data_IF_916075582825
#
_entry.id   IF_916075582825
#
_cell.length_a   1.000
_cell.length_b   1.000
_cell.length_c   1.000
_cell.angle_alpha   90.00
_cell.angle_beta   90.00
_cell.angle_gamma   90.00
#
_symmetry.space_group_name_H-M   'P 1'
#
loop_
_entity.id
_entity.type
_entity.pdbx_description
1 polymer ?
#
# COMPACT_ATOMS: atom_id res chain seq x y z
N UNK A 1 -12.57 29.34 57.72
CA UNK A 1 -12.62 28.09 57.17
C UNK A 1 -11.62 28.24 56.17
N UNK A 2 -10.21 27.51 56.50
CA UNK A 2 -9.20 27.42 55.82
C UNK A 2 -8.67 25.93 55.73
N UNK A 3 -8.84 25.81 54.59
CA UNK A 3 -8.25 24.47 53.66
C UNK A 3 -7.26 24.53 53.75
N UNK A 4 -6.14 23.33 54.08
CA UNK A 4 -4.63 23.15 53.71
C UNK A 4 -4.74 22.07 52.36
N UNK A 5 -3.59 22.20 51.97
CA UNK A 5 -3.38 21.58 50.39
C UNK A 5 -2.65 20.01 51.04
N UNK A 6 -3.37 19.06 50.41
CA UNK A 6 -3.03 17.79 50.62
C UNK A 6 -1.74 17.27 49.71
N UNK A 7 -0.41 16.64 50.65
CA UNK A 7 0.86 16.52 49.79
C UNK A 7 1.12 15.59 49.65
N UNK A 8 1.15 14.65 48.60
CA UNK A 8 1.40 13.19 48.00
C UNK A 8 3.13 12.90 48.23
N UNK A 9 3.44 12.03 48.90
CA UNK A 9 4.30 11.46 48.99
C UNK A 9 4.32 10.46 48.70
N UNK A 10 5.76 10.67 46.93
CA UNK A 10 6.25 9.28 46.63
C UNK A 10 7.23 8.52 47.11
N UNK A 11 6.54 7.17 47.69
CA UNK A 11 7.11 6.09 48.16
C UNK A 11 8.32 5.41 47.06
N UNK A 12 9.40 5.35 46.49
CA UNK A 12 10.10 4.66 45.52
C UNK A 12 10.34 3.23 45.96
N UNK A 13 10.33 2.10 45.63
CA UNK A 13 10.78 1.19 46.15
C UNK A 13 12.04 0.28 45.48
N UNK A 14 13.06 0.12 45.96
CA UNK A 14 14.55 0.15 45.82
C UNK A 14 13.91 -1.56 45.72
N UNK A 15 14.65 -2.59 45.13
CA UNK A 15 14.54 -4.14 44.74
C UNK A 15 15.64 -4.54 44.35
N UNK A 16 17.08 -4.61 45.42
CA UNK A 16 18.29 -5.09 44.97
C UNK A 16 17.72 -6.38 44.64
N UNK A 17 18.60 -7.27 43.30
CA UNK A 17 18.66 -8.66 43.13
C UNK A 17 20.11 -9.11 42.61
N UNK A 18 20.51 -9.81 42.89
CA UNK A 18 22.20 -9.85 42.68
C UNK A 18 22.03 -10.99 41.15
N UNK A 19 23.32 -10.77 41.23
CA UNK A 19 23.78 -10.82 39.88
C UNK A 19 23.86 -12.63 39.78
N UNK A 20 23.72 -13.74 38.67
CA UNK A 20 24.28 -15.37 38.32
C UNK A 20 24.03 -14.92 37.07
N UNK A 21 25.81 -15.33 36.61
CA UNK A 21 26.24 -15.44 35.64
C UNK A 21 25.70 -17.18 34.74
N UNK A 22 25.31 -16.79 33.66
CA UNK A 22 25.07 -18.36 32.63
C UNK A 22 24.83 -18.16 31.63
N UNK A 23 25.94 -18.37 31.24
CA UNK A 23 26.74 -18.23 29.51
C UNK A 23 26.26 -19.57 28.69
N UNK A 24 25.13 -19.13 28.25
CA UNK A 24 23.74 -19.83 26.94
C UNK A 24 24.28 -19.29 25.42
N UNK A 25 25.07 -20.59 24.84
CA UNK A 25 25.20 -20.48 22.77
C UNK A 25 24.01 -20.16 22.30
N UNK A 26 24.61 -18.82 21.95
CA UNK A 26 23.62 -18.66 20.72
C UNK A 26 23.58 -19.46 19.51
N UNK A 27 22.78 -20.64 19.59
CA UNK A 27 22.42 -20.69 17.92
C UNK A 27 21.31 -20.30 17.09
N UNK A 28 21.84 -19.31 16.23
CA UNK A 28 21.24 -18.66 15.48
C UNK A 28 20.39 -19.43 14.02
N UNK A 29 19.64 -20.12 14.29
CA UNK A 29 18.83 -20.72 13.05
C UNK A 29 17.87 -19.54 12.32
N UNK A 30 18.57 -19.14 11.38
CA UNK A 30 17.97 -17.65 10.77
C UNK A 30 17.86 -18.54 9.27
N UNK A 31 16.45 -19.41 9.32
CA UNK A 31 15.95 -19.52 7.99
C UNK A 31 15.69 -18.29 6.85
N UNK A 32 16.56 -17.90 6.58
CA UNK A 32 16.86 -16.63 5.34
C UNK A 32 16.89 -17.31 3.92
N UNK A 33 15.69 -16.83 3.26
CA UNK A 33 15.57 -16.77 1.89
C UNK A 33 16.64 -17.01 0.97
N UNK A 34 17.13 -18.20 0.23
CA UNK A 34 18.33 -18.04 -0.93
C UNK A 34 18.14 -17.87 -2.11
N UNK A 35 17.82 -16.41 -2.61
CA UNK A 35 17.48 -16.16 -3.64
C UNK A 35 18.66 -14.98 -4.15
N UNK A 36 19.76 -15.46 -5.22
CA UNK A 36 20.29 -14.76 -6.19
C UNK A 36 21.58 -14.66 -5.38
N UNK A 37 22.60 -15.90 -5.50
CA UNK A 37 23.54 -15.62 -5.02
C UNK A 37 24.32 -16.58 -6.81
N UNK A 38 24.06 -15.94 -7.94
CA UNK A 38 24.43 -15.97 -9.25
C UNK A 38 25.89 -15.39 -9.01
N UNK A 39 27.19 -16.54 -8.79
CA UNK A 39 28.59 -15.96 -9.29
C UNK A 39 28.49 -15.38 -10.18
N UNK A 40 29.41 -14.03 -10.46
CA UNK A 40 30.15 -13.53 -11.79
C UNK A 40 30.96 -14.49 -12.10
N UNK A 41 31.22 -15.42 -13.19
CA UNK A 41 32.45 -15.42 -14.03
C UNK A 41 33.41 -14.33 -14.34
N UNK A 42 34.28 -14.29 -14.02
CA UNK A 42 35.21 -13.19 -14.78
C UNK A 42 36.44 -13.53 -15.88
N UNK A 43 35.68 -13.50 -16.97
CA UNK A 43 36.24 -13.91 -18.29
C UNK A 43 37.72 -13.23 -18.91
N UNK A 44 38.87 -13.90 -18.63
CA UNK A 44 39.97 -13.04 -18.67
C UNK A 44 40.14 -12.28 -20.07
N UNK A 45 40.39 -10.85 -20.31
CA UNK A 45 40.23 -10.52 -21.13
C UNK A 45 41.50 -11.24 -22.78
N UNK A 46 41.47 -11.38 -23.72
CA UNK A 46 42.13 -12.04 -24.58
C UNK A 46 42.90 -10.63 -24.84
N UNK A 47 44.79 -10.72 -25.13
CA UNK A 47 45.29 -9.72 -25.40
C UNK A 47 45.36 -10.24 -27.02
N UNK A 48 44.16 -9.01 -27.22
CA UNK A 48 44.19 -8.30 -28.55
C UNK A 48 45.53 -7.24 -28.92
N UNK A 49 46.23 -7.98 -29.48
CA UNK A 49 47.52 -6.84 -30.21
C UNK A 49 46.85 -5.39 -30.82
N UNK A 50 46.76 -4.57 -30.34
CA UNK A 50 46.44 -3.36 -30.44
C UNK A 50 47.56 -2.08 -30.79
N UNK A 51 48.02 -1.63 -31.99
CA UNK A 51 49.17 -0.99 -31.94
C UNK A 51 48.40 0.80 -31.44
N UNK A 52 49.97 1.39 -30.70
CA UNK A 52 49.52 2.22 -29.87
C UNK A 52 49.66 3.77 -30.69
N UNK A 53 48.30 3.98 -31.13
CA UNK A 53 48.14 5.69 -31.03
C UNK A 53 49.59 6.75 -30.53
N UNK A 54 49.60 8.04 -30.84
CA UNK A 54 50.60 8.73 -30.02
C UNK A 54 49.81 9.22 -28.77
N UNK A 55 50.66 9.28 -27.48
CA UNK A 55 49.91 9.60 -26.74
C UNK A 55 50.18 10.85 -26.43
N UNK A 56 48.85 10.98 -26.34
CA UNK A 56 48.09 12.67 -25.42
C UNK A 56 48.43 12.79 -24.02
N UNK A 57 48.40 13.89 -23.25
CA UNK A 57 48.52 13.62 -21.99
C UNK A 57 47.44 12.71 -21.24
N UNK A 58 48.00 12.03 -20.20
CA UNK A 58 46.78 11.17 -19.53
C UNK A 58 45.73 11.72 -19.09
N UNK A 59 45.52 13.04 -18.66
CA UNK A 59 44.65 13.36 -18.40
C UNK A 59 43.67 14.30 -19.33
N UNK A 60 44.09 14.78 -20.25
CA UNK A 60 43.25 14.73 -21.61
C UNK A 60 42.33 13.35 -22.04
N UNK A 61 42.95 12.63 -21.90
CA UNK A 61 42.33 11.24 -22.29
C UNK A 61 41.15 10.96 -21.39
N UNK A 62 41.22 10.82 -20.26
CA UNK A 62 40.04 10.81 -19.28
C UNK A 62 39.34 12.03 -19.15
N UNK A 63 39.43 13.73 -19.51
CA UNK A 63 38.86 14.23 -19.88
C UNK A 63 37.68 14.37 -21.12
N UNK A 64 38.02 13.34 -22.16
CA UNK A 64 37.56 13.01 -23.09
C UNK A 64 36.14 11.94 -23.08
N UNK A 65 36.97 11.00 -21.94
CA UNK A 65 36.23 10.10 -21.94
C UNK A 65 34.85 10.35 -21.11
N UNK A 66 35.14 11.28 -19.96
CA UNK A 66 34.08 11.69 -19.45
C UNK A 66 33.53 12.58 -20.07
N UNK A 67 33.35 13.41 -20.63
CA UNK A 67 32.86 14.22 -21.56
C UNK A 67 32.04 13.71 -22.60
N UNK A 68 32.42 12.55 -22.94
CA UNK A 68 31.38 11.83 -23.70
C UNK A 68 30.37 11.00 -23.16
N UNK A 69 30.62 10.32 -22.08
CA UNK A 69 29.82 9.73 -21.21
C UNK A 69 28.89 10.50 -20.40
N UNK A 70 29.14 11.93 -20.17
CA UNK A 70 27.84 12.29 -20.22
C UNK A 70 26.93 13.50 -21.06
N UNK A 71 27.83 13.20 -22.48
CA UNK A 71 27.24 13.43 -23.58
C UNK A 71 27.39 15.26 -23.61
N UNK A 72 27.93 15.72 -23.10
CA UNK A 72 28.43 17.06 -23.29
C UNK A 72 29.39 17.40 -24.29
N UNK A 73 28.76 18.08 -25.68
CA UNK A 73 29.89 18.08 -26.26
C UNK A 73 30.85 19.49 -26.28
N UNK A 74 32.04 18.53 -26.26
CA UNK A 74 33.04 19.45 -26.42
C UNK A 74 33.48 20.53 -27.14
N UNK A 75 32.93 20.96 -27.99
CA UNK A 75 32.91 21.50 -29.38
C UNK A 75 31.76 22.59 -29.34
N UNK A 76 32.71 24.16 -29.68
CA UNK A 76 32.12 25.13 -29.60
C UNK A 76 31.41 25.66 -30.72
N UNK A 77 29.82 24.95 -31.48
CA UNK A 77 29.06 25.32 -31.67
C UNK A 77 27.97 25.41 -31.78
N UNK A 78 27.75 26.65 -31.97
CA UNK A 78 26.29 27.63 -32.05
C UNK A 78 25.50 27.43 -30.93
N UNK A 79 25.26 28.90 -30.24
CA UNK A 79 24.77 29.84 -29.61
C UNK A 79 23.32 29.69 -30.58
N UNK A 80 22.45 28.65 -30.33
CA UNK A 80 20.63 28.89 -30.73
C UNK A 80 20.86 29.24 -29.54
N UNK A 81 19.76 30.47 -29.64
CA UNK A 81 19.14 31.21 -28.75
C UNK A 81 17.64 30.48 -27.95
N UNK A 82 18.39 29.45 -27.19
CA UNK A 82 17.09 28.39 -26.19
C UNK A 82 16.78 29.36 -24.93
N UNK A 83 15.76 29.79 -25.10
CA UNK A 83 14.72 30.50 -24.16
C UNK A 83 14.41 29.68 -23.22
N UNK A 84 14.74 30.15 -22.02
CA UNK A 84 14.20 29.41 -20.54
C UNK A 84 13.43 30.23 -19.83
N UNK A 85 12.67 28.96 -18.91
CA UNK A 85 11.61 29.44 -18.38
C UNK A 85 11.83 29.66 -16.89
N UNK A 86 11.46 29.77 -16.02
CA UNK A 86 11.87 30.23 -14.58
C UNK A 86 10.16 29.03 -14.23
N UNK A 87 11.03 27.77 -13.33
CA UNK A 87 10.34 27.42 -11.93
C UNK A 87 9.95 27.51 -10.92
N UNK A 88 8.91 28.34 -10.14
CA UNK A 88 8.80 28.50 -8.91
C UNK A 88 9.16 27.43 -8.11
N UNK A 89 8.37 25.99 -8.44
CA UNK A 89 8.19 24.78 -7.13
C UNK A 89 10.08 24.53 -7.18
N UNK A 90 10.80 24.58 -8.20
CA UNK A 90 12.39 23.94 -8.24
C UNK A 90 13.41 25.08 -8.63
N UNK A 91 12.61 25.98 -8.35
CA UNK A 91 13.79 27.52 -8.57
C UNK A 91 14.69 27.30 -8.83
N UNK A 92 14.86 27.13 -10.39
CA UNK A 92 15.71 27.06 -11.37
C UNK A 92 15.15 27.30 -12.83
N UNK A 93 16.36 27.90 -13.74
CA UNK A 93 15.59 27.98 -15.30
C UNK A 93 15.89 26.54 -16.00
N UNK A 94 14.79 26.68 -16.55
CA UNK A 94 14.75 25.20 -17.39
C UNK A 94 14.48 25.70 -18.49
N UNK A 95 14.66 24.75 -20.18
CA UNK A 95 14.72 25.55 -21.20
C UNK A 95 12.92 25.24 -21.22
N UNK A 96 12.77 26.06 -22.49
CA UNK A 96 11.42 26.36 -22.70
C UNK A 96 10.88 24.66 -23.64
N UNK A 97 11.08 23.88 -24.61
CA UNK A 97 11.12 22.87 -25.03
C UNK A 97 10.97 21.76 -24.00
N UNK A 98 11.55 22.09 -22.71
CA UNK A 98 11.81 20.96 -22.05
C UNK A 98 10.85 20.87 -20.66
N UNK A 99 10.32 22.55 -20.10
CA UNK A 99 9.26 22.67 -19.61
C UNK A 99 8.22 22.36 -19.77
N UNK A 100 7.95 21.19 -20.49
CA UNK A 100 6.72 20.34 -20.00
C UNK A 100 7.17 18.79 -19.41
N UNK A 101 8.03 18.44 -19.95
CA UNK A 101 8.57 17.16 -19.38
C UNK A 101 9.29 17.36 -18.23
N UNK A 102 9.52 18.71 -17.36
CA UNK A 102 9.61 19.20 -16.63
C UNK A 102 8.84 19.40 -15.25
N UNK A 103 7.49 19.97 -16.04
CA UNK A 103 6.15 19.70 -14.89
C UNK A 103 5.54 18.05 -14.61
N UNK A 104 6.04 17.43 -15.37
CA UNK A 104 5.51 16.27 -15.42
C UNK A 104 6.77 15.12 -15.04
N UNK A 105 7.79 15.39 -14.78
CA UNK A 105 8.98 14.68 -13.84
C UNK A 105 8.77 14.63 -12.44
N UNK A 106 9.09 13.14 -12.27
CA UNK A 106 8.99 13.11 -11.01
C UNK A 106 9.35 13.92 -9.69
N UNK A 107 10.79 14.51 -10.06
CA UNK A 107 11.32 15.42 -9.09
C UNK A 107 10.82 16.85 -8.68
N UNK A 108 9.63 17.10 -9.96
CA UNK A 108 8.94 18.38 -9.81
C UNK A 108 7.44 18.06 -9.25
N UNK A 109 7.15 16.78 -9.46
CA UNK A 109 5.78 16.43 -8.50
C UNK A 109 5.58 16.18 -7.42
N UNK A 110 7.14 15.78 -6.65
CA UNK A 110 7.69 15.67 -5.69
C UNK A 110 7.77 16.74 -4.64
N UNK A 111 8.35 17.88 -5.64
CA UNK A 111 8.92 19.31 -4.82
C UNK A 111 7.33 19.89 -4.81
N UNK A 112 6.49 19.87 -5.47
CA UNK A 112 5.29 20.67 -5.20
C UNK A 112 4.66 20.50 -3.90
N UNK A 113 4.29 21.44 -3.18
CA UNK A 113 3.70 21.46 -2.40
C UNK A 113 2.10 20.82 -2.64
N UNK A 114 1.63 20.03 -1.66
CA UNK A 114 0.13 19.27 -2.44
C UNK A 114 -0.65 20.24 -2.21
N UNK A 115 -0.83 20.47 -3.20
CA UNK A 115 -2.02 22.00 -3.85
C UNK A 115 -3.58 21.39 -4.18
N UNK A 116 -3.22 20.14 -3.97
CA UNK A 116 -4.64 19.65 -4.29
C UNK A 116 -5.26 18.68 -2.87
N UNK A 117 -5.79 19.09 -2.06
CA UNK A 117 -6.29 18.31 -0.89
C UNK A 117 -6.94 16.69 -1.47
N UNK A 118 -6.36 15.85 -0.91
CA UNK A 118 -6.80 14.40 -0.98
C UNK A 118 -8.23 14.35 -1.24
N UNK A 119 -8.46 13.64 -2.40
CA UNK A 119 -10.19 13.95 -2.54
C UNK A 119 -10.81 13.27 -1.84
N UNK A 120 -11.93 13.71 -1.11
CA UNK A 120 -12.75 13.15 0.22
C UNK A 120 -13.79 11.93 -0.34
N UNK A 121 -13.31 10.72 0.13
CA UNK A 121 -13.02 9.60 -0.05
C UNK A 121 -15.13 9.48 -0.36
N UNK A 122 -15.89 10.26 0.26
CA UNK A 122 -17.58 10.40 0.49
C UNK A 122 -17.86 11.84 -0.59
N UNK A 123 -18.08 11.32 -1.76
CA UNK A 123 -18.38 12.47 -2.21
C UNK A 123 -19.84 12.50 -2.61
N UNK A 124 -20.54 13.51 -2.04
CA UNK A 124 -22.11 13.54 -2.21
C UNK A 124 -22.46 14.25 -3.25
N UNK A 125 -23.31 13.50 -4.31
CA UNK A 125 -24.06 14.23 -5.46
C UNK A 125 -24.78 15.29 -5.10
N UNK A 126 -24.38 16.77 -5.73
CA UNK A 126 -25.36 18.15 -5.11
C UNK A 126 -26.93 17.62 -5.48
N UNK A 127 -27.12 16.85 -6.71
CA UNK A 127 -28.60 16.42 -7.08
C UNK A 127 -29.49 15.05 -5.98
N UNK A 128 -28.34 14.69 -5.03
CA UNK A 128 -28.80 13.83 -3.96
C UNK A 128 -30.26 15.16 -3.41
N UNK A 129 -30.98 14.22 -3.21
CA UNK A 129 -32.00 14.91 -2.51
C UNK A 129 -31.89 14.71 -0.94
N UNK A 130 -30.97 14.25 -0.80
CA UNK A 130 -30.82 14.12 1.04
C UNK A 130 -29.95 15.26 1.04
N UNK A 131 -28.92 15.08 0.24
CA UNK A 131 -28.01 16.15 0.05
C UNK A 131 -28.36 17.87 0.02
N UNK A 132 -29.46 17.89 -0.28
CA UNK A 132 -29.86 19.19 -0.52
C UNK A 132 -30.82 19.76 0.68
N UNK A 133 -31.86 18.13 1.07
CA UNK A 133 -32.29 18.90 2.60
C UNK A 133 -31.28 19.01 3.55
N UNK A 134 -30.12 18.24 3.65
CA UNK A 134 -29.28 18.47 4.21
C UNK A 134 -28.45 19.91 4.60
N UNK A 135 -28.29 20.65 3.14
CA UNK A 135 -28.03 22.54 2.63
C UNK A 135 -28.59 22.77 3.16
N UNK A 136 -30.22 22.61 2.77
CA UNK A 136 -31.15 23.75 3.19
C UNK A 136 -31.54 23.75 4.50
N UNK A 137 -31.32 23.08 5.47
CA UNK A 137 -30.95 22.83 7.36
C UNK A 137 -29.55 23.44 7.42
N UNK A 138 -28.75 24.38 6.92
CA UNK A 138 -27.94 24.69 6.97
C UNK A 138 -26.68 23.72 7.41
N UNK A 139 -26.30 23.23 6.97
CA UNK A 139 -25.38 21.48 7.10
C UNK A 139 -24.47 22.16 5.44
N UNK A 140 -23.28 22.31 6.07
CA UNK A 140 -22.27 22.52 5.07
C UNK A 140 -21.25 20.88 4.78
N UNK A 141 -20.88 20.84 3.70
CA UNK A 141 -20.57 19.35 3.23
C UNK A 141 -19.16 19.54 4.42
N UNK A 142 -18.32 20.27 4.34
CA UNK A 142 -17.06 20.23 5.11
C UNK A 142 -17.27 20.04 6.59
N UNK A 143 -17.92 20.02 7.45
CA UNK A 143 -18.54 20.36 8.79
C UNK A 143 -18.95 19.28 9.09
N UNK A 144 -19.05 18.62 10.53
CA UNK A 144 -19.79 17.70 11.18
C UNK A 144 -21.25 18.15 11.57
N UNK A 145 -22.15 17.13 11.97
CA UNK A 145 -23.80 17.39 12.32
C UNK A 145 -23.46 17.81 13.72
N UNK A 146 -24.20 18.81 14.12
CA UNK A 146 -24.32 19.69 15.54
C UNK A 146 -24.54 20.69 15.43
N UNK A 147 -24.68 21.43 16.97
CA UNK A 147 -24.95 22.74 17.57
C UNK A 147 -23.19 23.30 16.86
N UNK A 148 -21.95 22.65 17.29
CA UNK A 148 -20.83 23.09 17.23
C UNK A 148 -20.09 22.73 16.30
N UNK A 149 -20.99 21.48 14.95
CA UNK A 149 -20.47 21.02 13.60
C UNK A 149 -19.11 20.17 14.56
N UNK A 150 -19.76 19.54 15.56
CA UNK A 150 -18.49 18.62 15.89
C UNK A 150 -19.00 17.16 15.49
N UNK A 151 -20.28 16.73 15.08
CA UNK A 151 -20.39 15.66 14.57
C UNK A 151 -19.50 15.37 13.59
N UNK A 152 -19.43 13.53 13.26
CA UNK A 152 -18.70 12.80 12.85
C UNK A 152 -19.21 13.05 10.97
N UNK A 153 -18.34 13.63 10.22
CA UNK A 153 -17.99 13.40 8.63
C UNK A 153 -18.61 12.29 8.25
N UNK A 154 -17.32 11.51 8.23
CA UNK A 154 -17.69 10.22 7.61
C UNK A 154 -18.45 8.88 8.28
N UNK A 155 -19.55 8.34 8.08
CA UNK A 155 -20.11 6.48 8.14
C UNK A 155 -18.90 5.91 9.46
N UNK A 156 -19.53 5.31 10.13
CA UNK A 156 -18.64 4.45 10.91
C UNK A 156 -18.02 3.33 9.94
N UNK A 157 -16.87 2.54 10.00
CA UNK A 157 -16.51 1.55 9.32
C UNK A 157 -17.33 0.46 10.14
N UNK A 158 -17.67 -0.21 9.09
CA UNK A 158 -18.41 -1.25 9.91
C UNK A 158 -17.95 -2.73 9.57
N UNK A 159 -17.95 -4.03 10.50
CA UNK A 159 -17.70 -5.12 10.40
C UNK A 159 -18.71 -5.87 10.12
N UNK A 160 -18.62 -6.79 8.88
CA UNK A 160 -19.44 -8.09 9.11
C UNK A 160 -18.34 -9.26 9.28
N UNK A 161 -19.34 -9.63 10.83
CA UNK A 161 -18.86 -10.90 11.47
C UNK A 161 -19.55 -12.31 9.99
N UNK A 162 -18.57 -12.70 9.27
CA UNK A 162 -18.38 -14.13 8.55
C UNK A 162 -18.77 -15.10 9.16
N UNK A 163 -17.73 -14.96 10.47
CA UNK A 163 -17.80 -16.59 11.41
C UNK A 163 -18.49 -16.66 12.59
N UNK A 164 -18.87 -18.18 13.27
CA UNK A 164 -19.88 -18.45 13.78
C UNK A 164 -18.84 -18.58 15.41
N UNK A 165 -17.94 -17.66 15.53
CA UNK A 165 -16.88 -17.99 16.88
C UNK A 165 -17.56 -16.59 17.76
N UNK A 166 -17.30 -16.74 18.80
CA UNK A 166 -17.65 -15.66 20.07
C UNK A 166 -16.85 -14.66 20.41
N UNK A 167 -17.65 -13.36 20.76
CA UNK A 167 -16.87 -12.28 21.01
C UNK A 167 -15.51 -12.70 21.35
N UNK A 168 -14.52 -11.37 21.32
CA UNK A 168 -13.22 -11.98 21.75
C UNK A 168 -12.92 -13.05 21.11
N UNK A 169 -12.66 -13.58 20.25
CA UNK A 169 -11.66 -14.62 19.70
C UNK A 169 -11.21 -13.73 18.78
N UNK A 170 -9.80 -13.85 19.17
CA UNK A 170 -8.25 -13.38 18.42
C UNK A 170 -8.52 -13.58 16.72
N UNK A 171 -8.57 -12.15 16.04
CA UNK A 171 -8.99 -12.67 14.65
C UNK A 171 -8.33 -11.57 13.97
N UNK A 172 -6.97 -11.70 12.93
CA UNK A 172 -6.66 -10.85 11.71
C UNK A 172 -7.96 -9.70 11.17
N UNK A 173 -7.83 -8.57 12.30
CA UNK A 173 -9.01 -7.81 11.28
C UNK A 173 -8.45 -7.18 10.00
N UNK A 174 -9.74 -7.30 9.52
CA UNK A 174 -10.18 -6.94 8.59
C UNK A 174 -10.70 -5.26 8.42
N UNK A 175 -10.78 -4.39 7.88
CA UNK A 175 -11.42 -3.09 8.06
C UNK A 175 -11.49 -3.04 6.61
N UNK A 176 -13.47 -2.85 6.78
CA UNK A 176 -13.62 -2.44 5.44
C UNK A 176 -14.07 -3.53 4.43
N UNK A 177 -15.22 -3.86 3.66
CA UNK A 177 -15.50 -5.08 3.48
C UNK A 177 -15.43 -4.60 1.70
N UNK A 178 -14.83 -5.52 1.43
CA UNK A 178 -14.64 -5.55 -0.32
C UNK A 178 -16.40 -6.19 -0.73
N UNK A 179 -16.50 -5.63 -1.72
CA UNK A 179 -18.04 -5.94 -2.51
C UNK A 179 -18.01 -7.73 -2.69
N UNK A 180 -16.67 -8.38 -3.08
CA UNK A 180 -16.14 -9.75 -2.84
C UNK A 180 -16.66 -10.19 -1.98
N UNK A 181 -16.93 -9.93 -1.29
CA UNK A 181 -16.21 -10.45 0.49
C UNK A 181 -18.22 -10.72 0.63
N UNK A 182 -19.11 -9.94 0.50
CA UNK A 182 -20.73 -9.43 0.85
C UNK A 182 -21.04 -10.39 -0.31
N UNK A 183 -20.79 -10.86 -1.75
CA UNK A 183 -21.31 -11.54 -2.47
C UNK A 183 -20.48 -12.73 -2.32
N UNK A 184 -19.63 -13.25 -1.95
CA UNK A 184 -19.46 -15.01 -1.04
C UNK A 184 -20.25 -15.26 0.11
N UNK A 185 -20.38 -13.79 1.31
CA UNK A 185 -21.16 -14.37 2.27
C UNK A 185 -22.43 -14.58 1.82
N UNK A 186 -23.04 -13.93 0.72
CA UNK A 186 -24.48 -14.51 0.06
C UNK A 186 -24.69 -15.68 -0.27
N UNK A 187 -23.41 -15.85 -1.24
CA UNK A 187 -23.11 -17.75 -1.66
C UNK A 187 -23.03 -18.75 -0.44
N UNK A 188 -22.42 -18.23 0.02
CA UNK A 188 -22.15 -19.31 1.20
C UNK A 188 -23.36 -19.65 2.15
N UNK A 189 -24.56 -18.64 2.42
CA UNK A 189 -25.70 -18.44 3.12
C UNK A 189 -26.58 -19.25 2.02
N UNK A 190 -26.36 -19.33 0.84
CA UNK A 190 -27.35 -20.31 -0.36
C UNK A 190 -26.65 -21.74 0.32
N UNK A 191 -25.79 -21.80 0.29
CA UNK A 191 -24.93 -22.95 0.12
C UNK A 191 -25.32 -24.42 1.60
N UNK A 192 -25.10 -23.31 2.53
CA UNK A 192 -25.25 -23.75 3.86
C UNK A 192 -27.03 -23.92 4.46
N UNK A 193 -28.09 -23.38 3.08
CA UNK A 193 -29.28 -23.60 2.97
C UNK A 193 -29.66 -24.83 3.24
N UNK A 194 -30.13 -25.42 4.96
CA UNK A 194 -30.87 -26.77 5.22
C UNK A 194 -32.41 -27.33 4.17
N UNK A 195 -31.96 -28.25 3.94
CA UNK A 195 -33.10 -28.88 2.93
C UNK A 195 -34.42 -28.91 3.78
N UNK A 196 -35.50 -28.73 3.57
CA UNK A 196 -37.22 -28.76 4.03
C UNK A 196 -37.08 -30.47 4.16
N UNK A 197 -37.73 -30.65 5.37
CA UNK A 197 -37.98 -32.38 5.43
C UNK A 197 -38.80 -33.08 4.30
N UNK A 198 -39.43 -32.20 3.38
CA UNK A 198 -40.08 -32.44 2.09
C UNK A 198 -39.02 -33.01 1.37
N UNK A 199 -37.88 -32.28 0.69
CA UNK A 199 -36.92 -32.10 -0.47
C UNK A 199 -36.33 -33.36 0.30
N UNK A 200 -35.58 -33.71 1.51
CA UNK A 200 -34.96 -34.97 2.07
C UNK A 200 -35.66 -36.57 1.67
N UNK A 201 -37.19 -36.23 1.98
CA UNK A 201 -38.07 -37.73 1.85
C UNK A 201 -37.97 -37.74 0.37
N UNK A 202 -37.90 -36.89 -0.48
CA UNK A 202 -38.15 -37.03 -1.97
C UNK A 202 -36.47 -37.09 -2.68
N UNK A 203 -35.40 -36.88 -1.75
CA UNK A 203 -34.21 -37.39 -2.50
C UNK A 203 -34.03 -38.41 -2.44
N UNK A 204 -34.23 -39.15 -1.14
CA UNK A 204 -34.30 -40.71 -0.49
C UNK A 204 -34.88 -41.21 -1.38
N UNK A 205 -36.21 -40.92 -1.87
CA UNK A 205 -37.45 -41.57 -2.73
C UNK A 205 -36.64 -42.35 -4.01
N UNK A 206 -35.79 -41.04 -4.62
CA UNK A 206 -35.33 -40.90 -5.81
C UNK A 206 -33.69 -41.51 -5.57
N UNK A 207 -33.27 -41.60 -4.62
CA UNK A 207 -32.07 -42.34 -4.55
C UNK A 207 -32.26 -43.95 -4.67
N UNK A 208 -33.50 -44.08 -4.08
CA UNK A 208 -34.26 -45.92 -3.77
C UNK A 208 -34.37 -46.65 -5.47
N UNK A 209 -34.72 -45.49 -5.60
CA UNK A 209 -35.17 -45.78 -6.85
C UNK A 209 -34.23 -46.06 -8.14
N UNK A 210 -33.04 -45.12 -8.26
CA UNK A 210 -31.72 -45.28 -8.84
C UNK A 210 -30.98 -46.55 -8.05
N UNK A 211 -31.32 -47.11 -7.25
CA UNK A 211 -30.52 -47.86 -6.46
C UNK A 211 -31.66 -49.65 -7.25
N UNK A 212 -32.54 -49.88 -7.27
CA UNK A 212 -33.49 -50.67 -7.62
C UNK A 212 -33.38 -50.87 -9.14
N UNK A 213 -33.66 -49.62 -9.77
CA UNK A 213 -32.80 -50.04 -10.77
C UNK A 213 -31.21 -50.13 -11.62
N UNK A 214 -30.67 -49.90 -10.34
CA UNK A 214 -29.30 -50.58 -10.89
C UNK A 214 -28.86 -52.11 -10.79
N UNK A 215 -29.28 -52.77 -9.47
CA UNK A 215 -29.63 -53.92 -9.05
C UNK A 215 -30.79 -54.74 -10.50
N UNK A 216 -31.57 -54.14 -10.85
CA UNK A 216 -32.53 -54.96 -11.85
C UNK A 216 -31.23 -54.38 -13.32
N UNK A 217 -30.59 -53.58 -13.52
CA UNK A 217 -29.62 -53.82 -14.54
C UNK A 217 -28.50 -54.71 -13.95
N UNK A 218 -28.50 -54.90 -13.08
CA UNK A 218 -26.76 -56.12 -12.46
C UNK A 218 -27.32 -57.47 -12.47
N UNK A 219 -28.59 -57.52 -12.52
CA UNK A 219 -29.34 -59.18 -12.27
C UNK A 219 -29.83 -59.69 -13.71
N UNK A 220 -29.43 -59.13 -14.80
CA UNK A 220 -29.89 -58.95 -16.55
C UNK A 220 -28.85 -59.78 -17.11
#
# INVERSE_FOLDING_TARGET
MSHLPIQMQSQRNSITTQEGASTESLENSTSGLKYYEIPVTFIQAGDQGVTKPKKKSVSEDVSDFYSNLIGIPSTSEECTKQESTWCDVCSMNILSERYEEHIRGTGHLVARPNLAPTPDPIFLNEKNIGYMMLKDSGWEYEDGLGKNKSGRRHPLPTKLKLDKLGLGHKYKKKYVHEQQDIYEAEQRKKLDRRKTRKEIVEEHERERRKRMAMIAYMNR
#
